data_IF_316134763467
#
_entry.id   IF_316134763467
#
_cell.length_a   1.000
_cell.length_b   1.000
_cell.length_c   1.000
_cell.angle_alpha   90.00
_cell.angle_beta   90.00
_cell.angle_gamma   90.00
#
_symmetry.space_group_name_H-M   'P 1'
#
loop_
_entity.id
_entity.type
_entity.pdbx_description
1 polymer ?
#
# COMPACT_ATOMS: atom_id res chain seq x y z
N UNK A 1 1.00 31.14 -8.30
CA UNK A 1 -0.18 29.53 -8.08
C UNK A 1 1.34 28.79 -8.78
N UNK A 2 1.60 27.76 -8.55
CA UNK A 2 2.61 26.65 -9.31
C UNK A 2 1.39 25.34 -9.77
N UNK A 3 1.98 25.30 -10.98
CA UNK A 3 1.46 24.34 -11.47
C UNK A 3 1.75 22.98 -10.94
N UNK A 4 0.83 21.70 -10.97
CA UNK A 4 0.66 20.53 -10.17
C UNK A 4 0.24 19.42 -10.91
N UNK A 5 1.16 18.36 -11.54
CA UNK A 5 0.46 17.02 -11.90
C UNK A 5 0.86 16.01 -10.96
N UNK A 6 -0.18 15.54 -10.83
CA UNK A 6 0.01 14.10 -10.20
C UNK A 6 -0.14 12.55 -10.89
N UNK A 7 0.70 11.68 -11.32
CA UNK A 7 0.90 10.57 -12.06
C UNK A 7 0.37 9.37 -11.30
N UNK A 8 -0.33 8.33 -12.18
CA UNK A 8 -0.22 7.20 -11.90
C UNK A 8 -0.63 6.48 -13.36
N UNK A 9 -0.30 4.96 -13.02
CA UNK A 9 0.03 4.23 -14.08
C UNK A 9 -1.04 2.94 -13.44
N UNK A 10 -2.24 2.96 -13.73
CA UNK A 10 -3.06 1.62 -13.08
C UNK A 10 -3.77 0.91 -14.16
N UNK A 11 -3.05 -0.45 -13.91
CA UNK A 11 -3.52 -1.85 -15.17
C UNK A 11 -4.69 -2.59 -14.44
N UNK A 12 -5.74 -2.48 -15.02
CA UNK A 12 -6.88 -3.94 -14.53
C UNK A 12 -8.14 -2.75 -13.63
N UNK A 13 -8.79 -4.01 -13.43
CA UNK A 13 -9.93 -3.15 -13.00
C UNK A 13 -10.07 -2.06 -11.76
N UNK A 14 -10.49 -1.11 -12.05
CA UNK A 14 -10.76 -0.08 -10.90
C UNK A 14 -10.93 -0.75 -9.68
N UNK A 15 -10.68 -0.19 -8.63
CA UNK A 15 -11.41 -1.16 -7.15
C UNK A 15 -12.51 -0.30 -6.87
N UNK A 16 -13.41 -0.53 -5.96
CA UNK A 16 -14.55 -0.15 -4.99
C UNK A 16 -14.22 0.98 -4.75
N UNK A 17 -13.00 1.66 -4.38
CA UNK A 17 -12.47 2.52 -3.68
C UNK A 17 -12.05 3.56 -4.67
N UNK A 18 -12.02 3.67 -6.06
CA UNK A 18 -11.36 4.32 -7.19
C UNK A 18 -12.40 5.57 -6.50
N UNK A 19 -13.71 5.55 -7.07
CA UNK A 19 -14.74 6.40 -6.55
C UNK A 19 -14.17 7.71 -5.81
N UNK A 20 -13.53 7.31 -3.85
CA UNK A 20 -13.50 8.04 -3.38
C UNK A 20 -12.06 8.88 -3.98
N UNK A 21 -11.57 8.48 -4.46
CA UNK A 21 -9.88 8.83 -5.02
C UNK A 21 -10.43 10.04 -5.77
N UNK A 22 -11.58 9.60 -6.98
CA UNK A 22 -12.25 10.72 -7.91
C UNK A 22 -13.03 11.75 -7.40
N UNK A 23 -13.68 11.46 -6.42
CA UNK A 23 -14.09 12.43 -5.62
C UNK A 23 -13.44 13.42 -4.80
N UNK A 24 -12.36 12.61 -4.47
CA UNK A 24 -11.56 13.90 -3.62
C UNK A 24 -10.72 15.01 -4.30
N UNK A 25 -10.05 14.06 -5.61
CA UNK A 25 -9.47 14.92 -6.47
C UNK A 25 -10.57 16.36 -7.51
N UNK A 26 -11.53 15.81 -7.53
CA UNK A 26 -12.52 16.91 -7.81
C UNK A 26 -12.50 18.13 -6.86
N UNK A 27 -12.18 18.33 -5.44
CA UNK A 27 -11.81 19.08 -4.56
C UNK A 27 -10.75 19.75 -4.80
N UNK A 28 -9.49 19.35 -5.33
CA UNK A 28 -8.25 20.40 -5.76
C UNK A 28 -8.25 20.53 -6.93
N UNK A 29 -8.80 21.51 -7.80
CA UNK A 29 -9.45 21.75 -8.99
C UNK A 29 -7.69 22.52 -9.75
N UNK A 30 -6.85 23.02 -9.03
CA UNK A 30 -5.58 23.53 -9.37
C UNK A 30 -4.44 22.53 -9.06
N UNK A 31 -4.96 21.39 -8.95
CA UNK A 31 -4.24 19.84 -9.31
C UNK A 31 -4.45 18.73 -10.45
N UNK A 32 -3.61 18.19 -11.42
CA UNK A 32 -4.30 17.53 -12.43
C UNK A 32 -3.65 16.23 -11.87
N UNK A 33 -4.77 15.75 -12.33
CA UNK A 33 -4.14 13.83 -11.78
C UNK A 33 -4.19 13.46 -13.06
N UNK A 34 -3.41 12.82 -13.75
CA UNK A 34 -3.01 11.97 -14.90
C UNK A 34 -3.08 10.17 -14.40
N UNK A 35 -4.08 9.84 -14.99
CA UNK A 35 -4.01 8.18 -15.14
C UNK A 35 -4.27 7.84 -16.15
N UNK A 36 -2.96 7.17 -16.35
CA UNK A 36 -2.59 6.26 -17.55
C UNK A 36 -3.56 4.61 -17.00
N UNK A 37 -4.31 4.02 -17.98
CA UNK A 37 -5.08 2.95 -17.10
C UNK A 37 -5.15 2.65 -18.96
N UNK A 38 -5.36 0.83 -18.43
CA UNK A 38 -6.37 0.66 -19.51
C UNK A 38 -8.05 0.17 -19.66
N UNK A 39 -8.25 0.90 -18.94
CA UNK A 39 -9.59 0.44 -18.31
C UNK A 39 -10.18 1.78 -18.89
N UNK A 40 -12.03 1.43 -19.13
CA UNK A 40 -12.73 2.23 -19.22
C UNK A 40 -13.57 2.63 -18.45
N UNK A 41 -13.98 4.24 -18.41
CA UNK A 41 -14.89 4.77 -17.51
C UNK A 41 -16.53 4.72 -18.03
N UNK A 42 -17.41 4.67 -17.67
CA UNK A 42 -18.53 4.69 -18.12
C UNK A 42 -19.13 6.26 -16.77
N UNK A 43 -18.69 7.04 -16.63
CA UNK A 43 -19.60 7.57 -15.49
C UNK A 43 -18.46 9.15 -15.78
N UNK A 44 -19.01 10.39 -15.40
CA UNK A 44 -18.73 11.33 -15.61
C UNK A 44 -17.41 11.83 -14.69
N UNK A 45 -16.25 12.14 -15.22
CA UNK A 45 -14.63 12.74 -14.26
C UNK A 45 -14.51 13.62 -14.30
N UNK A 46 -14.19 14.17 -13.11
CA UNK A 46 -13.59 15.89 -12.89
C UNK A 46 -13.30 16.31 -14.13
N UNK A 47 -13.06 17.61 -14.17
CA UNK A 47 -12.08 18.21 -15.52
C UNK A 47 -10.59 18.33 -15.34
N UNK A 48 -9.93 18.30 -13.86
CA UNK A 48 -8.73 18.07 -13.44
C UNK A 48 -8.12 16.87 -13.45
N UNK A 49 -9.00 15.32 -13.58
CA UNK A 49 -8.83 14.15 -13.38
C UNK A 49 -8.68 13.86 -15.03
N UNK A 50 -7.56 13.34 -15.28
CA UNK A 50 -7.30 12.37 -16.97
C UNK A 50 -6.99 11.34 -16.98
N UNK A 51 -8.08 10.51 -17.74
CA UNK A 51 -7.64 9.29 -17.68
C UNK A 51 -7.53 9.17 -18.96
N UNK A 52 -6.47 8.82 -19.22
CA UNK A 52 -5.45 8.12 -20.53
C UNK A 52 -5.72 7.03 -21.14
N UNK A 53 -6.33 6.14 -21.99
CA UNK A 53 -5.98 4.75 -22.25
C UNK A 53 -4.83 4.91 -22.73
N UNK A 54 -4.20 3.59 -22.10
CA UNK A 54 -2.55 3.08 -21.84
C UNK A 54 -2.66 1.40 -21.04
N UNK A 55 -1.94 1.08 -22.10
CA UNK A 55 -1.30 -0.33 -21.96
C UNK A 55 -0.67 -0.84 -21.36
N UNK A 56 0.16 -2.04 -21.10
CA UNK A 56 1.36 -2.92 -20.40
C UNK A 56 2.37 -2.61 -21.92
N UNK A 57 1.71 -2.90 -23.26
CA UNK A 57 2.46 -2.63 -23.93
C UNK A 57 3.00 -1.00 -24.67
N UNK A 58 2.12 0.09 -24.23
CA UNK A 58 1.74 1.21 -24.46
C UNK A 58 3.57 1.93 -23.09
N UNK A 59 3.12 1.08 -21.89
CA UNK A 59 4.51 1.37 -21.32
C UNK A 59 5.71 1.33 -21.62
N UNK A 60 5.58 -0.64 -22.35
CA UNK A 60 7.00 -0.46 -22.57
C UNK A 60 7.35 -0.01 -23.53
N UNK A 61 6.94 0.23 -24.63
CA UNK A 61 7.03 0.75 -25.62
C UNK A 61 7.55 2.55 -25.29
N UNK A 62 6.94 3.47 -24.63
CA UNK A 62 7.13 4.63 -24.34
C UNK A 62 8.52 4.82 -23.30
N UNK A 63 8.42 3.47 -22.08
CA UNK A 63 9.52 3.68 -21.21
C UNK A 63 10.36 2.91 -21.96
N UNK A 64 10.83 2.11 -23.19
CA UNK A 64 12.23 1.93 -23.36
C UNK A 64 12.75 3.09 -24.86
N UNK A 65 11.77 3.90 -25.51
CA UNK A 65 12.34 4.92 -26.09
C UNK A 65 12.42 6.08 -25.04
N UNK A 66 11.72 6.44 -23.65
CA UNK A 66 12.58 7.67 -23.01
C UNK A 66 13.76 7.50 -22.68
N UNK A 67 13.97 6.47 -21.68
CA UNK A 67 14.97 6.07 -21.09
C UNK A 67 15.68 5.31 -21.76
N UNK A 68 16.13 4.90 -23.17
CA UNK A 68 17.33 4.22 -23.47
C UNK A 68 17.33 2.79 -23.18
N UNK A 69 16.27 2.07 -22.61
CA UNK A 69 16.59 0.46 -22.10
C UNK A 69 15.52 -0.06 -22.66
N UNK A 70 16.02 -1.80 -22.74
CA UNK A 70 14.99 -2.45 -23.03
C UNK A 70 14.24 -2.87 -22.15
N UNK A 71 13.04 -2.44 -22.30
CA UNK A 71 11.61 -2.39 -20.92
C UNK A 71 10.65 -3.72 -21.43
N UNK A 72 10.31 -4.72 -20.80
CA UNK A 72 10.00 -5.63 -20.49
C UNK A 72 8.96 -6.35 -19.40
N UNK A 73 8.19 -5.14 -19.25
CA UNK A 73 6.97 -5.56 -17.97
C UNK A 73 5.74 -5.88 -18.75
N UNK A 74 5.41 -7.68 -17.54
CA UNK A 74 4.67 -8.41 -17.86
C UNK A 74 3.67 -8.07 -16.75
N UNK A 75 3.93 -7.88 -15.50
CA UNK A 75 3.20 -8.04 -14.40
C UNK A 75 3.03 -5.76 -13.80
N UNK A 76 1.44 -5.86 -14.10
CA UNK A 76 1.09 -4.37 -13.48
C UNK A 76 2.16 -3.66 -12.17
N UNK A 77 2.21 -4.51 -11.26
CA UNK A 77 2.93 -4.14 -9.79
C UNK A 77 3.95 -3.91 -9.83
N UNK A 78 4.98 -4.36 -10.92
CA UNK A 78 6.04 -3.93 -11.59
C UNK A 78 6.68 -2.24 -11.79
N UNK A 79 5.57 -1.72 -12.07
CA UNK A 79 5.00 -0.49 -12.50
C UNK A 79 5.61 0.56 -11.22
N UNK A 80 5.42 0.21 -10.07
CA UNK A 80 5.95 0.73 -8.85
C UNK A 80 7.23 0.97 -8.93
N UNK A 81 7.94 -0.34 -9.41
CA UNK A 81 9.87 0.62 -9.09
C UNK A 81 10.02 1.81 -10.72
N UNK A 82 9.06 2.07 -11.66
CA UNK A 82 9.01 2.79 -12.35
C UNK A 82 8.07 4.66 -12.12
N UNK A 83 7.47 4.55 -10.78
CA UNK A 83 7.20 5.52 -10.51
C UNK A 83 8.46 6.92 -10.14
N UNK A 84 10.03 6.47 -10.03
CA UNK A 84 10.84 7.57 -9.70
C UNK A 84 11.08 7.97 -11.49
N UNK A 85 10.79 7.30 -12.09
CA UNK A 85 11.28 7.98 -13.66
C UNK A 85 10.28 8.28 -14.49
N UNK A 86 8.53 8.40 -13.82
CA UNK A 86 7.62 9.13 -14.57
C UNK A 86 7.97 10.32 -15.24
N UNK A 87 8.96 11.11 -14.19
CA UNK A 87 9.04 12.78 -14.96
C UNK A 87 10.01 12.38 -16.37
N UNK A 88 10.31 11.90 -16.75
CA UNK A 88 10.91 11.30 -18.01
C UNK A 88 9.78 10.59 -18.95
N UNK A 89 9.07 9.11 -18.46
CA UNK A 89 8.44 8.35 -19.15
C UNK A 89 7.45 9.64 -19.94
N UNK A 90 6.67 10.20 -18.81
CA UNK A 90 5.48 10.84 -19.69
C UNK A 90 5.55 12.42 -19.64
N UNK A 91 7.39 12.64 -19.45
CA UNK A 91 7.63 14.19 -19.86
C UNK A 91 6.94 15.15 -21.08
N UNK A 92 6.17 14.14 -22.47
CA UNK A 92 5.33 15.22 -23.12
C UNK A 92 3.89 15.64 -22.36
N UNK A 93 3.86 14.94 -21.29
CA UNK A 93 2.18 15.48 -20.31
C UNK A 93 2.46 16.72 -19.22
N UNK A 94 3.81 16.81 -19.05
CA UNK A 94 4.44 17.21 -17.89
C UNK A 94 5.12 18.43 -18.14
N UNK A 95 4.97 18.91 -19.21
CA UNK A 95 5.77 19.78 -19.44
C UNK A 95 5.40 21.30 -19.26
N UNK A 96 4.39 21.57 -19.33
CA UNK A 96 4.03 22.59 -18.77
C UNK A 96 3.87 23.25 -17.38
N UNK A 97 4.07 21.52 -16.64
CA UNK A 97 3.70 21.58 -14.89
C UNK A 97 5.28 22.15 -13.84
N UNK A 98 5.10 22.84 -13.08
CA UNK A 98 6.65 23.24 -12.01
C UNK A 98 6.57 22.20 -11.29
N UNK A 99 6.12 21.54 -11.10
CA UNK A 99 5.89 20.13 -10.21
C UNK A 99 4.70 19.12 -10.64
N UNK A 100 5.56 17.94 -10.82
CA UNK A 100 5.13 16.53 -11.24
C UNK A 100 4.83 15.95 -9.85
N UNK A 101 3.65 14.64 -9.59
CA UNK A 101 4.23 14.04 -8.47
C UNK A 101 3.62 12.20 -8.69
N UNK A 102 4.17 11.83 -8.16
CA UNK A 102 3.39 10.33 -7.96
C UNK A 102 2.04 10.00 -6.99
N UNK A 103 1.01 9.56 -7.53
CA UNK A 103 -0.25 9.37 -6.44
C UNK A 103 -0.31 7.95 -7.01
N UNK A 104 -0.96 7.01 -5.68
CA UNK A 104 -1.67 5.85 -5.96
C UNK A 104 -3.33 6.15 -5.96
N UNK A 105 -4.13 5.76 -6.30
CA UNK A 105 -5.43 5.16 -6.08
C UNK A 105 -6.49 5.00 -5.26
N UNK A 106 -5.85 4.74 -4.36
CA UNK A 106 -5.93 3.92 -3.24
C UNK A 106 -5.90 5.22 -1.96
N UNK A 107 -6.11 6.31 -2.14
CA UNK A 107 -6.03 7.46 -1.36
C UNK A 107 -6.81 8.34 -1.39
N UNK A 108 -7.26 8.97 -0.38
CA UNK A 108 -8.58 9.73 -0.29
C UNK A 108 -7.73 11.41 -0.30
N UNK A 109 -7.73 12.33 -0.81
CA UNK A 109 -7.48 13.28 -0.63
C UNK A 109 -8.43 14.54 0.27
N UNK A 110 -7.64 15.70 1.29
CA UNK A 110 -8.34 16.68 1.53
C UNK A 110 -8.06 17.83 0.82
N UNK A 111 -8.05 18.94 1.43
CA UNK A 111 -7.09 19.88 0.45
C UNK A 111 -5.64 20.47 0.04
N UNK A 112 -4.90 20.07 -0.96
CA UNK A 112 -3.81 19.69 -1.32
C UNK A 112 -2.91 20.90 -1.08
N UNK A 113 -3.87 22.61 -1.19
CA UNK A 113 -3.24 23.10 -1.33
C UNK A 113 -3.15 24.34 -0.15
N UNK A 114 -3.53 23.77 1.53
CA UNK A 114 -3.30 23.69 2.47
C UNK A 114 -1.74 23.50 3.01
N UNK A 115 -1.17 22.58 2.24
CA UNK A 115 -0.21 21.92 2.75
C UNK A 115 1.30 21.76 1.38
N UNK A 116 0.72 21.58 0.44
CA UNK A 116 1.44 22.21 -1.09
C UNK A 116 1.29 23.88 -1.36
N UNK A 117 2.06 24.53 -0.60
CA UNK A 117 2.16 26.28 -1.09
C UNK A 117 2.75 26.60 -1.34
N UNK A 118 2.67 27.12 -2.50
CA UNK A 118 3.62 28.47 -3.55
C UNK A 118 5.21 28.27 -2.50
N UNK A 119 4.98 28.68 -1.40
CA UNK A 119 6.03 28.91 -0.70
C UNK A 119 7.26 27.74 -0.83
N UNK A 120 6.14 26.62 0.05
CA UNK A 120 6.67 25.68 -0.07
C UNK A 120 7.38 24.79 -1.19
N UNK A 121 6.70 25.38 -2.39
CA UNK A 121 7.15 24.51 -3.99
C UNK A 121 8.40 25.55 -4.06
N UNK A 122 8.37 26.62 -3.66
CA UNK A 122 9.64 27.60 -4.05
C UNK A 122 11.08 26.96 -3.23
N UNK A 123 10.51 26.33 -2.01
CA UNK A 123 11.70 26.31 -1.11
C UNK A 123 12.44 24.62 -1.44
N UNK A 124 11.56 23.85 -1.72
CA UNK A 124 11.74 22.41 -2.02
C UNK A 124 11.67 21.90 -3.13
N UNK A 125 12.89 21.04 -3.91
CA UNK A 125 12.57 19.99 -5.19
C UNK A 125 12.06 19.11 -4.75
N UNK A 126 11.89 18.02 -3.45
CA UNK A 126 11.04 16.79 -3.32
C UNK A 126 10.13 16.89 -1.89
N UNK A 127 9.01 17.12 -2.53
CA UNK A 127 8.11 16.54 -0.82
C UNK A 127 7.48 15.37 -0.88
N UNK A 128 7.75 14.73 0.62
CA UNK A 128 7.11 13.70 0.62
C UNK A 128 6.20 13.70 2.38
N UNK A 129 4.95 13.00 2.02
CA UNK A 129 3.92 13.08 2.97
C UNK A 129 3.73 12.28 4.50
N UNK A 130 5.20 11.92 4.23
CA UNK A 130 5.96 11.06 5.66
C UNK A 130 7.31 12.17 5.98
N UNK A 131 7.02 12.11 7.27
CA UNK A 131 8.62 12.33 8.18
C UNK A 131 9.21 11.63 8.13
N UNK A 132 9.50 10.27 7.97
CA UNK A 132 10.73 9.47 8.16
C UNK A 132 10.89 8.42 7.14
N UNK A 133 9.80 8.08 6.04
CA UNK A 133 10.24 7.18 4.77
C UNK A 133 9.83 7.56 3.57
N UNK A 134 9.92 7.62 2.52
CA UNK A 134 8.94 7.79 1.24
C UNK A 134 7.96 6.80 1.13
N UNK A 135 6.72 6.97 1.34
CA UNK A 135 5.87 5.77 0.80
C UNK A 135 4.96 5.43 -0.43
N UNK A 136 5.81 6.63 -1.16
CA UNK A 136 4.88 6.38 -2.82
C UNK A 136 3.89 6.77 -2.87
N UNK A 137 2.82 7.08 -2.17
CA UNK A 137 1.27 6.80 -2.56
C UNK A 137 1.55 8.53 -2.33
N UNK A 138 1.97 9.24 -2.68
CA UNK A 138 1.87 10.50 -2.73
C UNK A 138 3.53 11.31 -2.61
N UNK A 139 3.89 11.80 -3.74
CA UNK A 139 5.34 12.44 -3.90
C UNK A 139 5.26 13.53 -4.70
N UNK A 140 6.18 14.86 -4.33
CA UNK A 140 6.26 15.43 -5.06
C UNK A 140 7.46 15.84 -5.51
N UNK A 141 7.91 15.97 -7.03
CA UNK A 141 9.40 16.77 -7.65
C UNK A 141 9.01 17.73 -8.34
N UNK A 142 10.35 18.84 -7.81
CA UNK A 142 10.27 19.71 -8.97
C UNK A 142 10.12 19.36 -10.20
N UNK A 143 10.03 19.76 -11.10
CA UNK A 143 9.84 19.48 -12.91
C UNK A 143 11.11 20.22 -13.19
N UNK A 144 12.25 19.09 -12.94
CA UNK A 144 13.87 19.93 -13.95
C UNK A 144 14.39 18.72 -13.74
N UNK A 145 15.27 18.94 -14.92
CA UNK A 145 16.08 17.81 -16.19
C UNK A 145 16.77 17.06 -14.27
N UNK A 146 17.56 17.77 -13.90
CA UNK A 146 18.12 17.27 -12.76
C UNK A 146 17.47 15.99 -11.96
N UNK A 147 16.31 16.94 -11.59
CA UNK A 147 15.16 16.06 -10.59
C UNK A 147 14.53 14.77 -11.08
N UNK A 148 14.07 15.30 -12.46
CA UNK A 148 13.52 13.92 -13.18
C UNK A 148 14.31 12.72 -13.22
N UNK A 149 15.88 13.19 -13.37
CA UNK A 149 16.65 11.82 -13.36
C UNK A 149 17.11 11.05 -12.32
N UNK A 150 17.08 11.88 -10.84
CA UNK A 150 17.27 11.14 -9.46
C UNK A 150 17.70 9.62 -9.81
N UNK A 151 16.49 8.99 -10.46
CA UNK A 151 16.88 7.49 -10.54
C UNK A 151 17.61 7.09 -10.74
N UNK A 152 18.54 7.79 -11.65
CA UNK A 152 19.43 7.43 -12.25
C UNK A 152 20.88 7.36 -11.77
N UNK A 153 20.83 8.22 -10.39
CA UNK A 153 21.86 8.21 -9.50
C UNK A 153 21.93 6.65 -8.86
N UNK A 154 21.17 5.78 -8.81
CA UNK A 154 20.98 4.56 -7.99
C UNK A 154 21.96 3.77 -9.29
N UNK A 155 23.38 3.16 -8.14
CA UNK A 155 24.04 2.69 -9.75
C UNK A 155 23.19 0.93 -10.27
N UNK A 156 21.68 0.99 -9.14
CA UNK A 156 21.04 -0.43 -9.53
C UNK A 156 20.19 -0.16 -10.52
N UNK A 157 19.59 0.87 -11.11
CA UNK A 157 18.77 1.84 -11.73
C UNK A 157 18.49 0.62 -12.81
N UNK A 158 19.29 0.44 -13.76
CA UNK A 158 19.01 -1.00 -15.00
C UNK A 158 18.75 -2.13 -14.42
N UNK A 159 19.63 -2.21 -13.50
CA UNK A 159 18.96 -3.79 -13.03
C UNK A 159 17.56 -4.08 -12.78
N UNK A 160 17.10 -3.26 -11.96
CA UNK A 160 16.00 -2.53 -11.44
C UNK A 160 14.62 -2.92 -13.00
N UNK A 161 15.05 -1.95 -13.63
CA UNK A 161 13.79 -1.46 -14.67
C UNK A 161 13.76 -2.89 -15.45
N UNK A 162 15.10 -3.67 -15.83
CA UNK A 162 14.92 -4.44 -16.90
C UNK A 162 14.59 -5.97 -16.11
N UNK A 163 14.45 -6.18 -15.00
CA UNK A 163 13.74 -7.33 -13.66
C UNK A 163 12.51 -7.59 -13.50
N UNK A 164 12.06 -8.79 -13.88
CA UNK A 164 10.85 -8.98 -13.49
C UNK A 164 10.29 -8.72 -12.12
N UNK A 165 11.18 -8.48 -11.06
CA UNK A 165 11.11 -9.10 -9.58
C UNK A 165 10.83 -7.09 -8.98
N UNK A 166 9.92 -6.90 -8.22
CA UNK A 166 9.69 -5.36 -7.59
C UNK A 166 10.21 -5.34 -6.85
N UNK A 167 11.23 -4.22 -6.47
CA UNK A 167 11.91 -4.31 -5.36
C UNK A 167 11.77 -2.89 -4.59
N UNK A 168 10.40 -2.59 -4.50
CA UNK A 168 9.95 -0.85 -4.00
C UNK A 168 11.15 -0.30 -4.17
N UNK A 169 11.83 0.41 -5.35
CA UNK A 169 12.60 1.28 -6.20
C UNK A 169 12.15 2.73 -5.31
N UNK A 170 10.98 3.07 -5.64
CA UNK A 170 9.57 3.84 -5.54
C UNK A 170 9.89 4.30 -3.74
N UNK A 171 10.69 3.59 -3.03
CA UNK A 171 10.28 3.33 -1.46
C UNK A 171 11.86 3.36 -0.85
N UNK A 172 11.66 2.31 -0.06
CA UNK A 172 13.40 1.71 1.02
C UNK A 172 13.58 0.86 0.55
N UNK A 173 13.61 -0.30 -0.44
CA UNK A 173 13.54 -1.25 -0.48
C UNK A 173 12.70 -2.69 0.34
N UNK A 174 11.39 -2.44 1.08
CA UNK A 174 10.96 -2.99 1.63
C UNK A 174 11.35 -2.64 3.24
N UNK A 175 12.97 -1.45 3.50
CA UNK A 175 13.31 -1.63 4.77
C UNK A 175 11.82 -0.38 5.80
N UNK A 176 10.42 -0.43 5.53
CA UNK A 176 9.70 0.65 5.86
C UNK A 176 9.90 0.53 7.42
N UNK A 177 10.02 -0.36 8.01
CA UNK A 177 9.83 -1.34 9.01
C UNK A 177 10.97 -0.67 9.85
N UNK A 178 12.06 -1.08 9.71
CA UNK A 178 13.25 -0.32 10.43
C UNK A 178 13.78 0.50 10.38
N UNK A 179 13.39 1.29 9.23
CA UNK A 179 13.26 2.86 9.26
C UNK A 179 12.31 3.45 10.74
N UNK A 180 11.08 3.09 10.18
CA UNK A 180 10.10 3.51 11.63
C UNK A 180 10.79 3.22 13.34
N UNK A 181 11.72 1.73 13.22
CA UNK A 181 12.14 2.01 14.44
C UNK A 181 13.27 2.58 14.50
N UNK A 182 13.45 3.82 13.30
CA UNK A 182 14.67 4.54 13.59
C UNK A 182 16.06 4.35 13.23
N UNK A 183 16.45 2.83 12.26
CA UNK A 183 17.41 2.62 11.98
C UNK A 183 17.42 3.17 10.79
N UNK A 184 19.03 3.87 10.55
CA UNK A 184 19.49 4.84 9.64
C UNK A 184 19.67 4.10 7.90
N UNK A 185 19.18 4.00 6.69
CA UNK A 185 18.92 3.66 5.67
C UNK A 185 20.19 3.02 5.18
N UNK A 186 21.40 3.74 5.57
CA UNK A 186 22.90 3.60 5.09
C UNK A 186 23.26 2.89 5.89
N UNK A 187 22.79 2.18 7.39
CA UNK A 187 23.43 1.58 7.67
C UNK A 187 22.65 0.16 7.65
N UNK A 188 21.41 -0.17 6.79
CA UNK A 188 20.43 -1.46 6.74
C UNK A 188 21.08 -2.05 5.63
N UNK A 189 21.28 -3.16 5.18
CA UNK A 189 21.52 -3.75 4.30
C UNK A 189 20.63 -4.22 3.21
N UNK A 190 20.01 -3.18 2.00
CA UNK A 190 19.49 -3.42 0.98
C UNK A 190 20.15 -3.72 -0.23
N UNK A 191 18.78 -4.64 -0.62
CA UNK A 191 19.25 -5.56 -2.27
C UNK A 191 19.69 -4.26 -3.12
N UNK A 192 19.28 -2.80 -3.03
CA UNK A 192 19.13 -2.14 -4.34
C UNK A 192 19.72 -1.03 -3.26
N UNK A 193 20.40 -0.08 -3.89
CA UNK A 193 20.72 1.61 -3.77
C UNK A 193 19.04 2.16 -3.87
N UNK A 194 17.92 2.19 -3.01
CA UNK A 194 16.56 3.00 -3.32
C UNK A 194 16.57 4.21 -3.46
N UNK A 195 15.18 4.52 -3.68
CA UNK A 195 15.18 6.28 -4.16
C UNK A 195 15.15 7.21 -2.58
N UNK A 196 14.75 6.24 -1.32
CA UNK A 196 15.01 6.81 -0.46
C UNK A 196 16.60 7.19 0.17
N UNK A 197 17.55 6.31 -0.54
CA UNK A 197 19.23 6.26 0.15
C UNK A 197 19.48 7.89 -1.04
N UNK A 198 18.88 7.84 -2.51
CA UNK A 198 18.99 8.31 -3.46
C UNK A 198 19.16 10.49 -2.72
N UNK A 199 17.65 10.23 -2.48
CA UNK A 199 17.01 11.39 -1.61
C UNK A 199 17.46 11.91 -1.09
N UNK A 200 17.66 10.53 0.07
CA UNK A 200 18.55 11.67 1.60
C UNK A 200 20.05 11.91 1.04
N UNK A 201 20.42 11.10 0.20
CA UNK A 201 22.12 11.67 0.04
C UNK A 201 22.65 12.77 -0.83
N UNK A 202 21.47 12.81 -1.63
CA UNK A 202 21.82 14.65 -2.69
C UNK A 202 21.26 15.26 -0.98
N UNK A 203 20.29 15.63 -0.32
CA UNK A 203 19.71 16.57 0.17
C UNK A 203 21.24 16.94 1.82
N UNK A 204 21.56 15.61 2.22
CA UNK A 204 22.75 15.98 2.89
C UNK A 204 24.04 16.27 1.94
N UNK A 205 24.22 16.15 1.08
CA UNK A 205 24.91 16.90 0.14
C UNK A 205 24.76 18.59 -0.35
N UNK A 206 23.90 18.91 0.33
CA UNK A 206 23.22 19.78 -0.68
C UNK A 206 23.02 20.25 -1.82
N UNK A 207 22.68 19.33 -2.70
CA UNK A 207 22.69 18.92 -4.12
C UNK A 207 20.79 19.31 -4.35
N UNK A 208 20.52 18.77 -3.42
CA UNK A 208 18.71 18.81 -3.61
C UNK A 208 18.34 19.48 -1.86
N UNK A 209 17.27 19.97 -2.48
CA UNK A 209 16.04 20.22 -1.08
C UNK A 209 14.91 19.32 -0.57
N UNK A 210 15.06 17.91 -0.15
CA UNK A 210 14.16 17.45 0.35
C UNK A 210 13.45 17.95 1.68
N UNK A 211 12.09 18.19 1.38
CA UNK A 211 10.78 17.88 2.49
C UNK A 211 10.27 16.36 2.36
N UNK A 212 10.07 16.96 3.84
CA UNK A 212 9.46 15.46 4.89
C UNK A 212 8.47 15.74 5.88
N UNK A 213 7.32 15.77 5.66
CA UNK A 213 6.22 16.25 7.07
C UNK A 213 5.01 15.37 7.30
N UNK A 214 4.96 15.03 8.02
CA UNK A 214 3.47 14.38 8.50
C UNK A 214 2.20 14.74 8.02
N UNK A 215 2.28 14.59 6.72
CA UNK A 215 0.53 15.22 6.05
C UNK A 215 -0.23 14.02 5.75
N UNK A 216 -0.09 12.84 6.21
CA UNK A 216 -1.18 11.52 5.87
C UNK A 216 -1.48 10.97 7.35
N UNK A 217 -2.64 10.55 6.64
CA UNK A 217 -3.41 9.61 7.86
C UNK A 217 -3.36 8.32 7.26
N UNK A 218 -2.85 6.97 8.19
CA UNK A 218 -2.43 5.79 7.37
C UNK A 218 -3.54 4.57 8.59
N UNK A 219 -3.34 3.44 8.63
CA UNK A 219 -4.22 2.55 9.43
C UNK A 219 -5.67 2.22 8.75
N UNK A 220 -6.26 1.97 10.27
CA UNK A 220 -7.81 1.87 10.74
C UNK A 220 -8.10 2.92 11.76
N UNK A 221 -7.60 3.93 11.18
CA UNK A 221 -7.50 5.42 12.29
C UNK A 221 -9.27 5.55 12.74
N UNK A 222 -10.22 5.81 12.08
CA UNK A 222 -11.67 5.80 12.57
C UNK A 222 -11.83 7.61 12.65
N UNK A 223 -12.63 7.57 12.87
CA UNK A 223 -13.31 8.94 13.55
C UNK A 223 -12.94 10.21 12.69
N UNK A 224 -12.47 9.64 10.99
CA UNK A 224 -12.13 10.56 10.20
C UNK A 224 -13.44 11.17 9.08
N UNK A 225 -13.76 12.45 8.96
CA UNK A 225 -14.52 13.17 8.58
C UNK A 225 -13.92 13.80 7.31
N UNK A 226 -14.56 13.63 6.39
CA UNK A 226 -14.91 14.42 4.79
C UNK A 226 -15.78 15.32 4.60
N UNK A 227 -15.46 16.81 4.44
CA UNK A 227 -16.64 17.66 4.21
C UNK A 227 -16.16 18.46 3.05
N UNK A 228 -16.25 18.33 1.76
CA UNK A 228 -16.31 19.28 0.46
C UNK A 228 -14.80 19.47 0.69
N UNK A 229 -14.14 18.13 0.14
CA UNK A 229 -12.55 18.51 0.74
C UNK A 229 -11.69 18.95 2.00
N UNK A 230 -12.35 19.17 2.67
CA UNK A 230 -12.31 19.73 4.51
C UNK A 230 -11.81 17.89 4.95
N UNK A 231 -10.62 17.40 4.87
CA UNK A 231 -10.52 16.06 5.53
C UNK A 231 -9.60 16.40 6.97
N UNK A 232 -10.53 15.66 8.58
CA UNK A 232 -10.39 16.09 9.52
C UNK A 232 -9.89 14.71 10.22
N UNK A 233 -9.04 14.28 11.32
CA UNK A 233 -8.85 13.47 12.06
C UNK A 233 -9.01 13.81 13.34
N UNK A 234 -10.58 13.33 14.04
CA UNK A 234 -11.03 13.54 15.34
C UNK A 234 -11.63 15.08 15.40
N UNK A 235 -11.53 15.73 14.46
CA UNK A 235 -12.45 17.12 14.07
C UNK A 235 -10.71 18.11 14.74
N UNK A 236 -10.11 18.08 14.80
CA UNK A 236 -8.66 18.36 15.59
C UNK A 236 -7.77 18.52 14.76
N UNK A 237 -7.72 18.19 13.77
CA UNK A 237 -6.56 18.05 12.64
C UNK A 237 -7.20 17.81 11.36
N UNK A 238 -6.30 18.61 10.22
CA UNK A 238 -6.42 18.28 9.32
C UNK A 238 -5.29 17.60 8.48
N UNK A 239 -5.66 16.53 7.42
CA UNK A 239 -4.59 16.12 7.08
C UNK A 239 -5.17 15.89 5.26
N UNK A 240 -3.97 15.69 4.79
CA UNK A 240 -3.77 16.12 3.37
C UNK A 240 -4.33 15.08 2.37
N UNK A 241 -3.98 13.65 3.08
CA UNK A 241 -4.60 12.59 2.61
C UNK A 241 -4.65 11.62 3.81
N UNK A 242 -5.70 10.22 3.30
CA UNK A 242 -5.58 8.94 3.96
C UNK A 242 -5.72 8.13 3.12
N UNK A 243 -4.41 7.08 3.28
CA UNK A 243 -4.34 6.46 2.64
C UNK A 243 -5.31 4.61 3.06
N UNK A 244 -5.52 3.90 2.06
CA UNK A 244 -6.45 2.83 2.01
C UNK A 244 -6.19 2.04 2.15
N UNK A 245 -4.39 1.62 2.16
CA UNK A 245 -3.51 0.35 2.42
C UNK A 245 -4.30 -0.68 3.16
N UNK A 246 -4.29 0.06 4.16
CA UNK A 246 -4.43 -0.78 5.54
C UNK A 246 -6.26 -1.00 5.58
N UNK A 247 -6.61 -0.10 5.31
CA UNK A 247 -8.24 -0.21 5.53
C UNK A 247 -8.68 -1.60 4.60
N UNK A 248 -8.38 -1.38 2.91
CA UNK A 248 -8.75 -2.25 1.87
C UNK A 248 -7.99 -4.17 2.48
N UNK A 249 -6.68 -3.75 2.83
CA UNK A 249 -6.67 -5.71 3.61
C UNK A 249 -7.06 -5.78 4.69
N UNK A 250 -7.65 -5.29 5.62
CA UNK A 250 -8.60 -5.36 6.73
C UNK A 250 -9.32 -6.41 6.68
N UNK A 251 -9.65 -7.42 7.28
CA UNK A 251 -10.52 -8.40 7.32
C UNK A 251 -12.27 -8.20 7.70
N UNK A 252 -11.82 -7.05 9.01
CA UNK A 252 -13.20 -5.92 9.13
C UNK A 252 -13.83 -5.08 8.76
N UNK A 253 -13.01 -4.76 7.48
CA UNK A 253 -13.24 -3.37 6.55
C UNK A 253 -14.45 -3.96 5.91
N UNK A 254 -15.86 -2.80 5.53
CA UNK A 254 -16.21 -2.91 4.51
C UNK A 254 -15.81 -2.69 2.80
N UNK A 255 -14.98 -3.89 2.61
CA UNK A 255 -14.26 -3.57 0.85
C UNK A 255 -15.33 -3.83 -0.66
N UNK A 256 -16.53 -2.95 -0.09
CA UNK A 256 -17.90 -3.38 -1.03
C UNK A 256 -17.85 -1.20 -1.18
N UNK A 257 -18.33 -0.70 -2.67
CA UNK A 257 -19.08 0.80 -3.10
C UNK A 257 -20.29 0.53 -2.42
N UNK A 258 -20.77 0.96 -1.41
CA UNK A 258 -22.33 1.35 -1.07
C UNK A 258 -22.86 2.86 -1.76
N UNK A 259 -22.61 3.40 -2.59
CA UNK A 259 -22.89 4.86 -3.20
C UNK A 259 -22.91 5.16 -4.58
N UNK A 260 -23.62 4.79 -5.36
CA UNK A 260 -23.78 5.45 -6.82
C UNK A 260 -22.82 6.43 -6.94
N UNK A 261 -22.94 7.72 -6.23
CA UNK A 261 -22.51 9.05 -6.20
C UNK A 261 -21.92 9.01 -4.67
N UNK A 262 -20.17 9.24 -4.35
CA UNK A 262 -19.93 9.68 -3.12
C UNK A 262 -20.62 10.86 -2.41
N UNK A 263 -20.86 11.14 -0.92
CA UNK A 263 -21.51 12.34 -0.86
C UNK A 263 -20.62 13.38 -0.38
N UNK A 264 -21.09 14.47 -0.39
CA UNK A 264 -20.18 15.39 -0.35
C UNK A 264 -19.91 15.23 1.05
N UNK A 265 -20.29 14.79 2.11
CA UNK A 265 -19.92 14.82 3.48
C UNK A 265 -19.59 13.34 3.56
N UNK A 266 -18.71 12.68 4.25
CA UNK A 266 -18.88 11.23 4.72
C UNK A 266 -18.11 11.12 6.08
N UNK A 267 -17.82 9.87 6.40
CA UNK A 267 -17.44 9.26 8.12
C UNK A 267 -16.62 8.65 7.51
N UNK A 268 -15.11 8.10 7.89
CA UNK A 268 -14.74 6.84 7.84
C UNK A 268 -14.39 6.40 9.42
N UNK A 269 -15.23 5.56 9.48
CA UNK A 269 -14.60 4.26 10.79
C UNK A 269 -13.51 3.59 10.68
N UNK A 270 -13.16 2.84 11.68
CA UNK A 270 -12.47 2.13 11.46
C UNK A 270 -12.56 1.00 10.09
N UNK A 271 -13.57 0.73 10.10
CA UNK A 271 -14.18 -1.07 9.29
C UNK A 271 -15.02 -0.35 8.39
N UNK A 272 -15.63 0.68 8.56
CA UNK A 272 -16.94 1.20 7.63
C UNK A 272 -16.60 2.81 7.16
N UNK A 273 -17.69 3.08 6.37
CA UNK A 273 -17.96 4.09 6.06
C UNK A 273 -19.08 4.64 5.99
N UNK A 274 -19.76 5.98 6.02
CA UNK A 274 -21.08 6.69 6.11
C UNK A 274 -21.19 7.77 6.05
N UNK A 275 -22.64 8.27 5.31
CA UNK A 275 -23.20 9.35 5.40
C UNK A 275 -23.69 10.18 5.67
N UNK A 276 -23.98 9.96 7.23
CA UNK A 276 -25.03 10.23 8.09
C UNK A 276 -24.41 10.03 9.63
N UNK A 277 -24.27 11.04 10.81
CA UNK A 277 -24.11 10.74 12.32
C UNK A 277 -25.16 11.00 13.01
N UNK A 278 -25.86 9.70 12.70
CA UNK A 278 -27.09 10.00 13.58
C UNK A 278 -26.76 9.20 14.71
N UNK A 279 -27.59 9.10 16.03
CA UNK A 279 -27.09 8.64 17.33
C UNK A 279 -26.96 7.17 16.88
N UNK A 280 -27.92 6.56 15.85
CA UNK A 280 -27.80 4.68 15.53
C UNK A 280 -26.49 4.43 14.51
N UNK A 281 -26.11 5.21 13.76
CA UNK A 281 -25.29 5.34 13.30
C UNK A 281 -23.70 5.15 13.88
N UNK A 282 -23.50 6.23 14.80
CA UNK A 282 -22.49 6.30 15.67
C UNK A 282 -22.17 5.05 16.58
N UNK A 283 -23.61 4.64 16.87
CA UNK A 283 -23.88 3.28 18.25
C UNK A 283 -23.42 1.99 17.44
N UNK A 284 -24.01 2.30 15.84
CA UNK A 284 -23.30 0.68 14.50
C UNK A 284 -22.09 1.06 15.04
N UNK A 285 -20.99 2.25 14.49
CA UNK A 285 -19.75 2.25 14.46
C UNK A 285 -19.16 1.49 15.33
N UNK A 286 -19.77 1.95 16.85
CA UNK A 286 -18.90 1.80 17.88
C UNK A 286 -18.94 0.41 18.36
N UNK A 287 -19.59 -0.22 17.86
CA UNK A 287 -19.92 -1.61 18.19
C UNK A 287 -19.46 -2.38 17.38
N UNK A 288 -18.96 -2.23 15.46
CA UNK A 288 -18.15 -2.34 14.49
C UNK A 288 -16.89 -2.22 14.93
N UNK A 289 -16.58 -1.04 15.32
CA UNK A 289 -14.94 -0.72 15.83
C UNK A 289 -14.48 -1.32 17.05
N UNK A 290 -14.86 -1.51 18.22
CA UNK A 290 -14.37 -1.99 18.97
C UNK A 290 -14.92 -3.34 19.77
N UNK A 291 -16.00 -3.70 19.55
CA UNK A 291 -17.09 -4.87 19.89
C UNK A 291 -16.82 -6.28 19.09
N UNK A 292 -17.12 -5.83 17.82
CA UNK A 292 -16.99 -6.92 16.91
C UNK A 292 -15.84 -7.99 16.56
N UNK A 293 -14.72 -7.12 16.53
CA UNK A 293 -13.22 -7.88 16.47
C UNK A 293 -12.81 -8.86 17.86
N UNK A 294 -13.45 -8.36 18.53
CA UNK A 294 -13.50 -8.44 19.88
C UNK A 294 -14.13 -10.03 19.88
N UNK A 295 -15.74 -10.12 19.75
CA UNK A 295 -16.23 -11.04 19.59
C UNK A 295 -15.57 -12.13 18.67
N UNK A 296 -15.39 -11.51 17.51
CA UNK A 296 -14.52 -12.66 16.16
C UNK A 296 -13.48 -13.12 17.29
N UNK A 297 -12.24 -12.32 17.83
CA UNK A 297 -11.44 -12.99 18.24
C UNK A 297 -11.80 -14.23 19.09
N UNK A 298 -12.62 -13.77 20.02
CA UNK A 298 -13.08 -15.12 21.11
C UNK A 298 -13.69 -15.88 20.40
N UNK A 299 -14.50 -16.15 19.51
CA UNK A 299 -14.61 -17.34 18.68
C UNK A 299 -13.79 -17.72 18.54
N UNK A 300 -13.06 -17.47 16.95
CA UNK A 300 -11.62 -18.18 17.04
C UNK A 300 -10.90 -18.72 18.16
N UNK A 301 -10.83 -18.60 19.52
CA UNK A 301 -10.08 -18.80 20.36
C UNK A 301 -10.94 -20.34 20.76
N UNK A 302 -12.54 -19.96 20.82
CA UNK A 302 -13.47 -20.79 21.02
C UNK A 302 -13.15 -21.71 20.10
N UNK A 303 -13.33 -21.63 18.68
CA UNK A 303 -12.98 -23.22 17.71
C UNK A 303 -11.48 -23.64 17.56
N UNK A 304 -10.84 -22.64 17.75
CA UNK A 304 -9.32 -23.13 18.15
C UNK A 304 -9.57 -24.40 19.07
N UNK A 305 -10.07 -24.23 20.59
CA UNK A 305 -9.98 -24.98 21.14
C UNK A 305 -10.57 -26.10 21.31
N UNK A 306 -11.94 -26.14 20.53
CA UNK A 306 -12.69 -27.16 19.86
C UNK A 306 -12.22 -28.29 18.88
N UNK A 307 -11.43 -27.36 18.15
CA UNK A 307 -10.67 -27.96 16.97
C UNK A 307 -9.47 -28.87 17.97
N UNK A 308 -8.51 -28.32 18.63
CA UNK A 308 -7.36 -29.56 19.23
C UNK A 308 -8.22 -30.32 20.13
N UNK A 309 -9.29 -29.80 21.00
CA UNK A 309 -9.60 -31.08 22.22
C UNK A 309 -10.57 -32.00 21.61
N UNK A 310 -11.39 -32.00 20.35
CA UNK A 310 -12.48 -32.71 19.92
C UNK A 310 -11.76 -33.53 18.53
N UNK A 311 -11.42 -32.72 17.29
CA UNK A 311 -11.34 -33.05 16.22
C UNK A 311 -10.37 -33.05 15.49
N UNK A 312 -9.24 -32.71 16.23
CA UNK A 312 -7.05 -32.81 16.02
C UNK A 312 -7.19 -32.80 14.61
N UNK A 313 -7.97 -32.10 14.02
CA UNK A 313 -7.32 -31.87 12.21
C UNK A 313 -6.58 -30.92 11.99
N UNK A 314 -5.06 -32.23 11.59
CA UNK A 314 -3.85 -31.32 11.15
C UNK A 314 -4.19 -30.78 10.06
N UNK A 315 -2.61 -29.39 9.19
CA UNK A 315 -2.77 -28.84 8.23
C UNK A 315 -1.87 -30.04 7.14
N UNK A 316 -1.86 -29.94 6.09
CA UNK A 316 -1.10 -30.69 5.64
C UNK A 316 -1.10 -30.53 4.36
N UNK A 317 -1.28 -29.20 3.58
CA UNK A 317 -1.66 -28.74 2.16
C UNK A 317 -0.50 -27.43 2.33
N UNK A 318 -0.06 -26.82 3.08
CA UNK A 318 1.40 -25.49 2.79
C UNK A 318 2.59 -26.44 2.51
N UNK A 319 3.12 -25.91 1.90
CA UNK A 319 4.28 -26.54 1.28
C UNK A 319 5.64 -26.11 2.53
N UNK A 320 6.75 -26.83 1.87
CA UNK A 320 7.56 -26.68 2.80
C UNK A 320 8.90 -25.90 2.55
N UNK A 321 9.45 -25.29 3.32
CA UNK A 321 9.79 -23.85 2.53
C UNK A 321 10.51 -23.08 3.95
N UNK A 322 11.30 -21.37 4.07
CA UNK A 322 10.58 -19.94 4.40
C UNK A 322 9.97 -19.27 3.88
N UNK A 323 9.17 -19.18 4.95
CA UNK A 323 8.15 -17.61 4.47
C UNK A 323 8.93 -16.60 5.40
N UNK A 324 8.56 -15.44 4.52
CA UNK A 324 8.71 -13.75 4.81
C UNK A 324 7.70 -13.47 4.68
N UNK A 325 7.75 -12.48 5.93
CA UNK A 325 6.55 -11.59 5.64
C UNK A 325 7.40 -10.07 5.23
N UNK A 326 7.54 -9.01 4.31
CA UNK A 326 8.68 -8.63 4.04
C UNK A 326 8.90 -7.33 4.75
N UNK A 327 7.76 -7.00 5.29
CA UNK A 327 7.47 -5.80 6.01
C UNK A 327 8.62 -5.82 7.27
N UNK A 328 8.54 -7.23 8.10
CA UNK A 328 8.90 -6.94 9.40
C UNK A 328 9.97 -7.77 9.17
N UNK A 329 10.66 -8.49 8.39
CA UNK A 329 11.30 -9.28 7.87
C UNK A 329 11.30 -10.73 8.76
N UNK A 330 10.49 -11.07 9.63
CA UNK A 330 10.29 -12.37 10.57
C UNK A 330 9.86 -13.44 9.59
N UNK A 331 10.71 -14.14 10.11
CA UNK A 331 10.97 -15.74 8.78
C UNK A 331 9.98 -16.67 9.72
N UNK A 332 9.06 -16.95 9.09
CA UNK A 332 8.75 -18.66 9.35
C UNK A 332 9.43 -19.71 8.50
N UNK A 333 9.45 -20.96 9.50
CA UNK A 333 9.97 -21.88 8.73
C UNK A 333 9.16 -23.23 8.94
N UNK A 334 8.45 -23.41 7.50
CA UNK A 334 7.54 -24.67 7.44
C UNK A 334 7.87 -25.91 7.28
N UNK A 335 7.57 -26.99 8.05
CA UNK A 335 7.98 -28.14 7.34
C UNK A 335 7.01 -29.79 7.38
N UNK A 336 6.80 -30.68 6.88
CA UNK A 336 6.36 -32.14 7.01
C UNK A 336 6.67 -32.89 7.45
N UNK A 337 5.99 -33.97 8.26
CA UNK A 337 5.86 -34.70 9.08
C UNK A 337 6.22 -36.23 7.61
N UNK A 338 7.33 -36.46 7.47
CA UNK A 338 7.72 -37.50 6.39
C UNK A 338 6.71 -39.07 6.35
N UNK A 339 6.20 -38.98 7.39
CA UNK A 339 5.01 -40.63 7.64
C UNK A 339 3.51 -39.82 7.32
N UNK A 340 3.24 -38.43 7.90
CA UNK A 340 1.92 -38.04 7.70
C UNK A 340 1.76 -37.24 7.11
N UNK A 341 2.84 -36.27 6.35
CA UNK A 341 2.69 -35.39 5.37
C UNK A 341 1.83 -33.96 6.53
N UNK A 342 2.15 -34.09 7.99
CA UNK A 342 1.11 -33.23 8.97
C UNK A 342 2.30 -31.87 8.39
N UNK A 343 1.81 -30.66 8.40
CA UNK A 343 2.71 -29.25 8.95
C UNK A 343 3.15 -28.96 10.29
N UNK A 344 4.40 -28.86 10.15
CA UNK A 344 4.59 -27.71 11.56
C UNK A 344 4.94 -26.58 11.07
N UNK A 345 5.14 -25.44 12.07
CA UNK A 345 5.72 -24.38 11.77
C UNK A 345 6.48 -23.91 13.22
N UNK A 346 6.83 -22.83 12.91
CA UNK A 346 8.63 -22.29 13.76
C UNK A 346 8.70 -21.07 13.34
N UNK A 347 8.76 -19.84 13.92
CA UNK A 347 9.44 -18.68 14.18
C UNK A 347 11.02 -19.22 14.00
N UNK A 348 11.85 -18.16 13.75
CA UNK A 348 13.37 -17.87 13.89
C UNK A 348 13.70 -18.82 15.01
N UNK A 349 13.17 -18.14 16.46
CA UNK A 349 13.56 -18.33 17.67
C UNK A 349 12.50 -19.14 18.82
N UNK A 350 12.13 -20.06 17.37
CA UNK A 350 10.75 -20.95 18.51
C UNK A 350 10.68 -22.51 18.03
N UNK A 351 10.13 -23.44 19.28
CA UNK A 351 10.04 -24.71 19.05
C UNK A 351 9.18 -24.67 17.05
N UNK A 352 9.24 -25.88 16.72
CA UNK A 352 8.15 -26.39 16.20
C UNK A 352 6.99 -26.82 16.56
N UNK A 353 5.86 -25.98 16.41
CA UNK A 353 4.17 -26.18 16.42
C UNK A 353 3.56 -27.37 15.13
N UNK A 354 2.58 -27.67 15.75
CA UNK A 354 1.76 -28.58 14.90
C UNK A 354 0.81 -28.14 14.87
N UNK A 355 0.75 -27.83 13.23
CA UNK A 355 -0.70 -27.05 12.71
C UNK A 355 -2.06 -27.76 12.67
N UNK A 356 -2.76 -26.94 13.23
CA UNK A 356 -4.39 -27.55 13.45
C UNK A 356 -5.05 -26.61 12.52
N UNK A 357 -6.33 -27.37 11.43
CA UNK A 357 -7.19 -26.28 10.67
C UNK A 357 -8.30 -26.38 11.79
N UNK A 358 -8.85 -25.06 11.80
CA UNK A 358 -10.59 -24.68 12.43
C UNK A 358 -11.75 -25.43 11.91
N UNK A 359 -12.14 -26.29 12.92
CA UNK A 359 -13.26 -26.79 12.40
C UNK A 359 -14.56 -25.83 11.74
N UNK A 360 -14.61 -25.11 12.38
CA UNK A 360 -16.25 -24.33 11.75
C UNK A 360 -15.61 -23.39 11.07
N UNK A 361 -14.09 -23.15 10.73
CA UNK A 361 -13.70 -21.70 10.19
C UNK A 361 -12.63 -22.35 9.15
N UNK A 362 -12.94 -23.29 8.13
CA UNK A 362 -11.43 -24.23 7.54
C UNK A 362 -11.01 -23.28 6.66
N UNK A 363 -10.87 -22.30 6.41
CA UNK A 363 -10.01 -21.45 5.60
C UNK A 363 -8.55 -20.57 6.75
N UNK A 364 -9.04 -20.94 8.07
CA UNK A 364 -8.27 -20.61 9.16
C UNK A 364 -7.41 -21.96 9.50
N UNK A 365 -6.39 -21.58 9.95
CA UNK A 365 -4.94 -22.76 10.85
C UNK A 365 -4.27 -21.77 12.25
N UNK A 366 -3.92 -22.21 12.89
CA UNK A 366 -3.48 -22.28 14.33
C UNK A 366 -2.39 -23.10 14.44
N UNK A 367 -1.40 -22.55 15.24
CA UNK A 367 -0.35 -23.68 15.64
C UNK A 367 -0.78 -24.08 17.35
N UNK A 368 -0.44 -25.21 17.64
CA UNK A 368 -0.74 -25.47 19.01
C UNK A 368 -0.57 -24.84 20.43
N UNK A 369 0.67 -24.27 20.30
CA UNK A 369 1.28 -23.61 21.60
C UNK A 369 1.27 -21.89 21.06
N UNK A 370 0.89 -21.38 19.99
CA UNK A 370 1.09 -20.07 19.63
C UNK A 370 -0.65 -19.19 19.88
N UNK A 371 -0.25 -18.03 19.98
CA UNK A 371 -1.69 -17.02 20.03
C UNK A 371 -1.90 -16.87 19.11
N UNK A 372 -1.56 -17.29 17.90
CA UNK A 372 -1.93 -16.58 16.65
C UNK A 372 -2.82 -17.27 15.22
N UNK A 373 -3.49 -16.75 14.42
CA UNK A 373 -4.32 -16.89 13.97
C UNK A 373 -3.82 -16.52 12.39
N UNK A 374 -3.30 -17.94 11.91
CA UNK A 374 -3.33 -17.61 10.21
C UNK A 374 -4.53 -18.12 9.56
N UNK A 375 -4.62 -17.73 8.18
CA UNK A 375 -5.45 -17.91 6.84
C UNK A 375 -4.53 -18.23 6.05
N UNK A 376 -5.44 -19.47 5.04
CA UNK A 376 -4.83 -19.65 3.67
C UNK A 376 -5.15 -18.91 2.34
N UNK A 377 -4.07 -18.69 1.68
CA UNK A 377 -4.31 -17.95 0.85
C UNK A 377 -5.26 -19.31 -0.45
N UNK A 378 -5.88 -18.53 -1.56
CA UNK A 378 -6.06 -19.51 -3.03
C UNK A 378 -4.87 -20.24 -2.91
N UNK A 379 -5.49 -21.68 -3.51
CA UNK A 379 -4.37 -22.76 -4.30
C UNK A 379 -3.54 -22.52 -5.69
N UNK A 380 -2.36 -22.80 -5.38
CA UNK A 380 -1.66 -23.10 -6.69
C UNK A 380 -1.35 -24.75 -6.65
N UNK A 381 -1.83 -25.60 -7.64
CA UNK A 381 -1.55 -26.42 -7.64
C UNK A 381 -1.59 -27.68 -6.34
N UNK A 382 -2.81 -27.47 -6.26
CA UNK A 382 -3.29 -28.61 -4.76
C UNK A 382 -2.55 -27.97 -3.44
N UNK A 383 -1.34 -26.97 -3.27
CA UNK A 383 -0.60 -26.48 -2.27
C UNK A 383 -0.65 -25.17 -1.96
N UNK A 384 -0.43 -24.43 -0.85
CA UNK A 384 -0.29 -22.96 -0.80
C UNK A 384 1.05 -22.82 0.00
N UNK A 385 1.79 -21.88 -0.88
CA UNK A 385 3.11 -21.39 -0.88
C UNK A 385 2.74 -19.77 -0.06
N UNK A 386 1.64 -19.59 0.04
CA UNK A 386 1.28 -18.14 0.93
C UNK A 386 0.19 -18.78 1.75
N UNK A 387 0.37 -17.69 3.37
CA UNK A 387 -0.82 -17.40 4.21
C UNK A 387 -0.41 -16.28 5.05
N UNK A 388 -1.74 -15.85 5.65
CA UNK A 388 -1.95 -14.45 6.14
C UNK A 388 -1.55 -14.62 7.72
N UNK A 389 -0.85 -14.01 8.31
CA UNK A 389 -1.00 -14.09 9.61
C UNK A 389 -2.02 -12.86 10.33
N UNK A 390 -2.67 -12.47 11.04
CA UNK A 390 -4.02 -12.39 10.95
C UNK A 390 -3.79 -11.76 12.41
N UNK A 391 -4.03 -10.30 12.60
CA UNK A 391 -4.08 -9.78 13.90
C UNK A 391 -5.19 -9.74 14.67
N UNK A 392 -5.27 -9.13 15.88
CA UNK A 392 -6.60 -8.76 16.68
C UNK A 392 -7.59 -7.85 16.40
N UNK A 393 -6.92 -6.88 15.33
CA UNK A 393 -7.67 -5.96 14.76
C UNK A 393 -7.89 -6.40 13.04
N UNK A 394 -7.19 -7.50 12.55
CA UNK A 394 -7.90 -7.81 11.82
C UNK A 394 -6.82 -7.61 10.76
N UNK A 395 -5.96 -7.16 10.77
CA UNK A 395 -4.53 -6.48 9.39
C UNK A 395 -4.26 -8.68 8.94
N UNK A 396 -3.96 -8.74 8.29
CA UNK A 396 -3.05 -9.54 7.59
C UNK A 396 -1.95 -9.48 7.14
N UNK A 397 -0.98 -9.87 7.51
CA UNK A 397 0.67 -10.01 7.08
C UNK A 397 0.99 -10.89 6.09
N UNK A 398 1.00 -10.94 5.50
CA UNK A 398 1.00 -11.97 4.05
C UNK A 398 2.96 -12.61 4.18
N UNK A 399 3.00 -14.20 4.80
CA UNK A 399 3.88 -14.72 4.19
C UNK A 399 3.72 -15.25 3.08
N UNK A 400 4.98 -15.07 2.43
CA UNK A 400 5.09 -15.84 1.24
C UNK A 400 6.30 -16.94 1.04
N UNK A 401 5.92 -17.79 0.21
CA UNK A 401 7.48 -18.97 0.61
C UNK A 401 8.29 -18.35 -0.33
N UNK A 402 9.42 -18.47 0.19
CA UNK A 402 10.97 -18.13 -0.68
C UNK A 402 11.21 -19.09 -1.42
N UNK A 403 11.41 -18.28 -2.81
CA UNK A 403 12.34 -19.21 -4.01
C UNK A 403 13.43 -19.68 -3.84
N UNK A 404 13.63 -21.01 -3.65
CA UNK A 404 15.40 -21.58 -3.20
C UNK A 404 16.28 -21.01 -4.47
#
# INVERSE_FOLDING_TARGET
MKKIALVNCYMGKFPWFFKFFIKSCEFNPTVDFFIFTDNQLDYKIPQNVKIIPFTLSDFNALASEKLNIKIEVTKPYKLCDFKPAFGVIFSSYLKEYDFWGITDIDVIYGRIREFMTDELLDEYDTICVRHDFITACCMLFRNSEYVNTLFKKSKDYQMIFTSEKNFAFDESNFEQSAIIEKEDIFKIECEIESMQHIILNEDREGRLKAHFDFLICEGTAGELLWENGLFSYKGKLEIMLYHLLNYKGNIFSNNTMKWDQIPDTFYLDKYDYRANNSFLMQAKSMYDDNIRPKIWNFLKRCDAFISLKLFKKTVNCIEEGEYLYYLSKIKIIVTKKSSTGENYLKFQNSDYSLLYQFTFSKKYFFAENLPFIFRLEDKKDGSHSRFNLISTVGYGNIYSKLKK
#
